data_IF_103312416944
#
_entry.id   IF_103312416944
#
_cell.length_a   1.000
_cell.length_b   1.000
_cell.length_c   1.000
_cell.angle_alpha   90.00
_cell.angle_beta   90.00
_cell.angle_gamma   90.00
#
_symmetry.space_group_name_H-M   'P 1'
#
loop_
_entity.id
_entity.type
_entity.pdbx_description
1 polymer ?
#
# COMPACT_ATOMS: atom_id res chain seq x y z
N UNK A 1 0.35 18.67 -5.86
CA UNK A 1 0.76 17.44 -7.14
C UNK A 1 0.86 15.77 -6.83
N UNK A 2 1.53 15.92 -5.76
CA UNK A 2 1.79 14.05 -5.13
C UNK A 2 0.98 13.53 -5.22
N UNK A 3 -0.82 13.64 -5.13
CA UNK A 3 -1.46 12.92 -4.49
C UNK A 3 -2.25 11.80 -5.66
N UNK A 4 -1.66 12.64 -6.82
CA UNK A 4 -1.51 10.86 -8.33
C UNK A 4 -0.63 9.83 -8.19
N UNK A 5 0.62 10.23 -7.97
CA UNK A 5 1.54 9.21 -7.49
C UNK A 5 1.49 8.53 -6.09
N UNK A 6 0.90 8.80 -5.50
CA UNK A 6 0.42 8.11 -4.01
C UNK A 6 -0.13 6.91 -4.21
N UNK A 7 -1.80 7.69 -4.66
CA UNK A 7 -3.03 7.06 -4.56
C UNK A 7 -2.19 5.91 -5.89
N UNK A 8 -1.65 5.66 -7.26
CA UNK A 8 -1.47 5.06 -7.84
C UNK A 8 -0.39 4.02 -7.36
N UNK A 9 0.74 4.56 -6.42
CA UNK A 9 1.30 3.60 -6.10
C UNK A 9 1.06 2.48 -5.05
N UNK A 10 -0.26 3.10 -4.32
CA UNK A 10 -0.76 2.68 -3.37
C UNK A 10 -2.39 1.48 -4.23
N UNK A 11 -2.20 1.62 -5.50
CA UNK A 11 -3.49 1.26 -6.13
C UNK A 11 -2.11 -0.01 -6.73
N UNK A 12 -1.14 0.26 -7.64
CA UNK A 12 -0.45 -0.97 -7.95
C UNK A 12 -0.15 -1.80 -7.22
N UNK A 13 0.75 -1.78 -5.87
CA UNK A 13 0.73 -2.70 -4.37
C UNK A 13 -0.04 -3.13 -4.16
N UNK A 14 -1.34 -2.41 -3.84
CA UNK A 14 -2.81 -3.60 -2.99
C UNK A 14 -2.93 -4.93 -4.43
N UNK A 15 -3.25 -4.13 -5.79
CA UNK A 15 -3.51 -5.23 -6.35
C UNK A 15 -2.57 -6.26 -6.73
N UNK A 16 -1.33 -6.16 -6.66
CA UNK A 16 -0.44 -7.00 -7.25
C UNK A 16 -0.17 -7.94 -5.51
N UNK A 17 -0.06 -7.54 -4.42
CA UNK A 17 -0.50 -8.46 -3.36
C UNK A 17 -1.30 -8.94 -3.38
N UNK A 18 -2.41 -8.34 -3.92
CA UNK A 18 -4.10 -9.86 -3.78
C UNK A 18 -3.95 -10.42 -5.24
N UNK A 19 -3.47 -10.12 -6.39
CA UNK A 19 -3.10 -10.89 -7.35
C UNK A 19 -2.76 -12.25 -6.73
N UNK A 20 -1.33 -12.58 -5.78
CA UNK A 20 -0.60 -13.42 -5.38
C UNK A 20 -1.26 -13.80 -4.57
N UNK A 21 -2.18 -13.43 -3.89
CA UNK A 21 -3.16 -14.36 -2.65
C UNK A 21 -4.43 -14.68 -3.40
N UNK A 22 -5.13 -14.68 -4.64
CA UNK A 22 -6.34 -14.57 -5.58
C UNK A 22 -5.22 -16.00 -6.18
N UNK A 23 -4.04 -16.08 -6.82
CA UNK A 23 -3.65 -16.85 -7.62
C UNK A 23 -3.20 -18.05 -6.45
N UNK A 24 -2.52 -17.77 -5.35
CA UNK A 24 -2.62 -19.11 -4.32
C UNK A 24 -3.72 -19.77 -3.65
N UNK A 25 -4.88 -18.57 -3.41
CA UNK A 25 -6.20 -19.24 -3.35
C UNK A 25 -6.68 -20.11 -4.22
N UNK A 26 -6.95 -19.70 -5.65
CA UNK A 26 -6.85 -20.90 -6.75
C UNK A 26 -6.32 -22.26 -6.95
N UNK A 27 -4.79 -22.07 -6.69
CA UNK A 27 -3.93 -22.94 -6.51
C UNK A 27 -4.36 -23.98 -5.19
N UNK A 28 -4.88 -23.96 -4.78
CA UNK A 28 -5.20 -24.52 -3.25
C UNK A 28 -3.58 -24.58 -2.44
N UNK A 29 -2.74 -23.58 -2.67
CA UNK A 29 -1.48 -23.56 -2.07
C UNK A 29 -1.37 -22.91 -0.85
N UNK A 30 -2.79 -21.91 -0.22
CA UNK A 30 -2.38 -21.13 1.07
C UNK A 30 -3.94 -21.75 1.70
N UNK A 31 -3.20 -22.43 2.87
CA UNK A 31 -4.25 -22.99 3.83
C UNK A 31 -3.80 -21.96 5.09
N UNK A 32 -5.12 -21.95 5.95
CA UNK A 32 -5.36 -20.61 7.07
C UNK A 32 -3.79 -20.23 7.63
N UNK A 33 -3.62 -21.58 8.10
CA UNK A 33 -2.32 -21.93 9.15
C UNK A 33 -1.55 -21.08 8.74
N UNK A 34 -0.93 -20.97 7.65
CA UNK A 34 0.16 -20.18 6.78
C UNK A 34 -0.13 -18.57 6.69
N UNK A 35 -1.13 -18.12 6.62
CA UNK A 35 -1.51 -16.55 6.46
C UNK A 35 -0.98 -15.99 6.98
N UNK A 36 -0.42 -15.85 8.57
CA UNK A 36 0.68 -15.07 9.23
C UNK A 36 1.85 -14.87 8.41
N UNK A 37 2.56 -16.27 8.23
CA UNK A 37 3.56 -16.46 7.24
C UNK A 37 3.98 -15.58 6.56
N UNK A 38 2.91 -15.47 5.39
CA UNK A 38 2.51 -14.94 4.29
C UNK A 38 2.24 -13.39 4.51
N UNK A 39 1.49 -12.65 5.21
CA UNK A 39 1.16 -11.60 5.65
C UNK A 39 3.08 -10.91 6.21
N UNK A 40 3.49 -11.88 6.58
CA UNK A 40 5.34 -11.21 6.89
C UNK A 40 5.53 -10.98 6.24
N UNK A 41 5.82 -12.15 5.14
CA UNK A 41 6.46 -12.12 3.74
C UNK A 41 6.33 -11.19 3.14
N UNK A 42 4.83 -10.80 2.46
CA UNK A 42 4.47 -9.72 1.61
C UNK A 42 4.88 -8.30 2.74
N UNK A 43 4.58 -8.50 4.00
CA UNK A 43 5.13 -6.91 4.60
C UNK A 43 6.69 -6.83 4.28
N UNK A 44 7.21 -7.41 4.58
CA UNK A 44 8.80 -7.81 3.91
C UNK A 44 9.34 -6.74 2.53
N UNK A 45 8.72 -7.40 1.75
CA UNK A 45 8.71 -7.20 0.60
C UNK A 45 8.30 -5.83 0.53
N UNK A 46 6.97 -5.20 0.39
CA UNK A 46 6.39 -4.46 0.53
C UNK A 46 7.32 -2.82 1.33
N UNK A 47 8.06 -3.58 2.50
CA UNK A 47 9.14 -2.84 3.53
C UNK A 47 10.21 -2.64 2.52
N UNK A 48 10.45 -3.25 1.42
CA UNK A 48 11.81 -3.11 0.65
C UNK A 48 11.47 -2.23 -0.47
N UNK A 49 10.36 -2.51 -0.93
CA UNK A 49 9.79 -1.46 -1.87
C UNK A 49 9.05 -0.10 -1.78
N UNK A 50 9.11 0.22 -0.40
CA UNK A 50 8.98 1.32 0.31
C UNK A 50 9.88 2.02 0.63
N UNK A 51 10.54 1.50 0.99
CA UNK A 51 12.21 2.42 1.09
C UNK A 51 12.29 2.89 -0.01
N UNK A 52 12.56 1.96 -1.09
CA UNK A 52 13.43 2.36 -2.83
C UNK A 52 12.13 3.65 -3.23
N UNK A 53 11.04 3.08 -3.09
CA UNK A 53 10.13 4.30 -3.95
C UNK A 53 10.16 5.59 -2.97
N UNK A 54 9.93 5.61 -1.77
CA UNK A 54 9.89 6.69 -0.85
C UNK A 54 11.24 7.24 -0.67
N UNK A 55 12.20 6.73 -0.96
CA UNK A 55 13.63 7.12 -0.90
C UNK A 55 14.45 8.01 -2.37
N UNK A 56 13.55 7.17 -3.56
CA UNK A 56 13.73 8.17 -4.48
C UNK A 56 12.90 9.04 -4.97
N UNK A 57 11.68 9.28 -4.32
CA UNK A 57 10.67 10.25 -4.25
C UNK A 57 11.69 11.55 -3.12
N UNK A 58 12.30 11.11 -2.03
CA UNK A 58 12.83 11.92 -1.16
C UNK A 58 13.51 12.64 -2.12
N UNK A 59 14.84 12.12 -2.47
CA UNK A 59 15.77 12.56 -3.14
C UNK A 59 15.74 13.49 -4.42
N UNK A 60 15.15 13.12 -5.06
CA UNK A 60 14.35 13.85 -6.24
C UNK A 60 13.59 15.35 -5.65
N UNK A 61 12.53 15.39 -4.62
CA UNK A 61 12.15 16.37 -3.82
C UNK A 61 13.40 17.10 -3.13
N UNK A 62 14.07 16.26 -2.42
CA UNK A 62 15.00 17.17 -1.85
C UNK A 62 15.92 18.31 -2.60
N UNK A 63 16.25 17.62 -3.76
CA UNK A 63 17.03 18.88 -4.73
C UNK A 63 16.19 20.04 -5.55
N UNK A 64 14.60 19.33 -5.55
CA UNK A 64 13.86 19.99 -6.79
C UNK A 64 12.18 21.21 -5.88
N UNK A 65 12.63 20.61 -4.76
CA UNK A 65 11.53 20.78 -3.84
C UNK A 65 11.86 22.20 -3.03
N UNK A 66 11.36 23.79 -3.01
CA UNK A 66 12.04 24.37 -2.07
C UNK A 66 11.11 24.43 -0.59
N UNK A 67 10.30 23.14 -0.22
CA UNK A 67 10.15 23.13 1.36
C UNK A 67 9.97 21.58 1.87
N UNK A 68 11.24 21.77 2.78
CA UNK A 68 11.50 20.64 3.38
C UNK A 68 10.33 19.58 3.88
N UNK A 69 9.51 20.50 4.55
CA UNK A 69 8.22 19.85 5.03
C UNK A 69 7.16 18.97 4.33
N UNK A 70 7.06 19.78 3.19
CA UNK A 70 6.55 18.75 1.84
C UNK A 70 7.54 17.73 1.41
N UNK A 71 8.61 17.84 1.69
CA UNK A 71 9.64 16.14 1.24
C UNK A 71 9.61 15.35 1.85
N UNK A 72 9.42 15.50 3.34
CA UNK A 72 9.22 14.55 4.13
C UNK A 72 7.79 14.13 4.43
N UNK A 73 6.88 14.66 4.11
CA UNK A 73 5.47 14.21 4.32
C UNK A 73 5.63 13.72 2.85
N UNK A 74 5.51 14.04 1.66
CA UNK A 74 5.20 12.89 0.07
C UNK A 74 5.86 11.36 0.11
N UNK A 75 7.30 11.80 0.90
CA UNK A 75 8.58 10.14 1.19
C UNK A 75 7.62 8.95 2.42
N UNK A 76 7.01 9.97 3.01
CA UNK A 76 6.92 9.38 4.65
C UNK A 76 5.03 8.86 4.19
N UNK A 77 4.30 9.46 3.48
CA UNK A 77 2.95 8.86 2.97
C UNK A 77 2.98 8.19 2.16
N UNK A 78 4.35 7.68 0.99
CA UNK A 78 4.56 7.16 0.29
C UNK A 78 4.65 6.02 0.40
N UNK A 79 5.65 5.67 1.28
CA UNK A 79 6.38 4.65 2.55
C UNK A 79 5.08 3.97 3.22
N UNK A 80 4.12 4.62 3.65
CA UNK A 80 3.14 4.24 4.85
C UNK A 80 1.85 3.86 3.38
N UNK A 81 1.46 4.07 2.57
CA UNK A 81 1.03 3.63 1.72
C UNK A 81 1.24 2.57 1.04
N UNK A 82 2.23 2.30 0.67
CA UNK A 82 3.23 0.72 -0.01
C UNK A 82 2.93 0.08 1.15
N UNK A 83 3.21 0.27 2.29
CA UNK A 83 2.67 -1.04 3.40
C UNK A 83 1.62 -1.19 3.81
N UNK A 84 0.31 -0.36 4.26
CA UNK A 84 -0.83 -0.85 4.18
C UNK A 84 -1.34 -1.34 3.03
N UNK A 85 -0.66 -0.11 1.53
CA UNK A 85 -1.66 -1.14 0.49
C UNK A 85 -0.96 -2.76 0.34
N UNK A 86 -0.24 -3.28 0.86
CA UNK A 86 0.21 -4.62 0.61
C UNK A 86 -0.56 -5.52 1.19
N UNK A 87 -0.89 -4.93 3.07
CA UNK A 87 -1.62 -5.45 3.95
C UNK A 87 -2.98 -5.94 3.97
N UNK A 88 -3.69 -4.38 3.10
CA UNK A 88 -4.78 -4.75 2.40
C UNK A 88 -4.78 -5.75 1.42
N UNK A 89 -4.22 -5.13 0.22
CA UNK A 89 -4.06 -6.85 -0.83
C UNK A 89 -3.94 -8.01 -0.64
N UNK A 90 -3.48 -8.35 0.44
CA UNK A 90 -3.60 -9.53 1.19
C UNK A 90 -4.34 -9.77 2.03
N UNK A 91 -5.01 -9.10 3.17
CA UNK A 91 -6.21 -9.38 3.66
C UNK A 91 -7.53 -9.20 3.54
N UNK A 92 -7.58 -8.55 2.08
CA UNK A 92 -8.89 -8.15 1.43
C UNK A 92 -9.46 -10.06 0.52
N UNK A 93 -8.66 -10.48 -0.38
CA UNK A 93 -9.20 -11.34 -1.16
C UNK A 93 -8.96 -13.12 0.22
N UNK A 94 -8.34 -12.92 1.24
CA UNK A 94 -8.67 -14.05 2.61
C UNK A 94 -9.73 -13.76 2.75
N UNK A 95 -10.43 -12.68 3.27
CA UNK A 95 -11.44 -12.22 3.88
C UNK A 95 -12.91 -12.59 3.33
N UNK A 96 -12.94 -12.10 2.01
CA UNK A 96 -13.62 -12.82 0.88
C UNK A 96 -14.00 -14.14 0.19
N UNK A 97 -12.80 -14.79 0.58
CA UNK A 97 -12.40 -16.52 0.73
C UNK A 97 -13.31 -16.79 1.98
N UNK A 98 -13.12 -16.35 3.00
CA UNK A 98 -13.62 -16.53 4.44
C UNK A 98 -15.44 -16.75 4.03
N UNK A 99 -15.71 -15.56 3.59
CA UNK A 99 -16.83 -15.04 3.53
C UNK A 99 -17.80 -15.76 2.48
N UNK A 100 -16.85 -16.70 1.46
CA UNK A 100 -17.35 -17.70 0.43
C UNK A 100 -17.95 -16.45 -1.06
N UNK A 101 -17.35 -15.82 -0.97
CA UNK A 101 -17.50 -15.01 -1.99
C UNK A 101 -15.84 -14.89 -2.75
N UNK A 102 -16.23 -14.69 -4.23
CA UNK A 102 -15.06 -15.27 -5.01
C UNK A 102 -14.22 -13.61 -4.58
N UNK A 103 -12.84 -14.44 -4.56
CA UNK A 103 -11.95 -13.04 -4.47
C UNK A 103 -11.44 -12.31 -5.80
N UNK A 104 -11.52 -13.55 -6.98
CA UNK A 104 -11.20 -13.42 -8.48
C UNK A 104 -11.78 -11.91 -8.57
N UNK A 105 -13.12 -12.51 -8.78
CA UNK A 105 -13.75 -11.14 -9.16
C UNK A 105 -14.44 -9.55 -8.21
N UNK A 106 -13.90 -10.12 -7.17
CA UNK A 106 -14.34 -8.22 -6.08
C UNK A 106 -13.29 -7.90 -5.80
N UNK A 107 -12.38 -8.38 -5.90
CA UNK A 107 -11.01 -7.77 -5.39
C UNK A 107 -10.37 -6.56 -5.63
N UNK A 108 -10.77 -6.61 -7.14
CA UNK A 108 -9.60 -4.86 -7.62
C UNK A 108 -10.71 -4.02 -7.13
N UNK A 109 -11.74 -3.82 -7.09
CA UNK A 109 -12.64 -2.73 -6.77
C UNK A 109 -12.30 -2.20 -5.37
N UNK A 110 -12.20 -3.23 -4.34
CA UNK A 110 -12.74 -2.93 -3.12
C UNK A 110 -10.68 -2.73 -2.67
N UNK A 111 -10.31 -3.08 -3.57
CA UNK A 111 -8.48 -2.55 -2.46
C UNK A 111 -8.54 -1.61 -3.70
N UNK A 112 -9.05 -0.73 -4.68
CA UNK A 112 -8.20 0.39 -5.35
C UNK A 112 -9.24 1.42 -4.49
N UNK A 113 -10.54 1.64 -4.25
CA UNK A 113 -11.37 2.15 -3.72
C UNK A 113 -10.63 2.15 -1.72
N UNK A 114 -10.25 1.51 -1.42
CA UNK A 114 -9.78 1.38 -0.14
C UNK A 114 -8.49 2.35 -0.11
N UNK A 115 -7.65 2.07 -1.02
CA UNK A 115 -6.19 2.87 -1.19
C UNK A 115 -6.45 4.28 -1.55
N UNK A 116 -7.39 4.36 -2.61
CA UNK A 116 -7.78 5.78 -2.49
C UNK A 116 -7.80 6.30 -1.16
N UNK A 117 -9.20 6.14 -0.28
CA UNK A 117 -9.20 6.50 0.98
C UNK A 117 -8.45 6.44 1.88
N UNK A 118 -7.51 5.54 2.30
CA UNK A 118 -6.22 5.41 3.18
C UNK A 118 -5.37 6.16 2.92
N UNK A 119 -5.27 5.97 0.85
CA UNK A 119 -3.53 7.20 0.34
C UNK A 119 -4.16 8.48 0.81
N UNK A 120 -5.07 9.25 0.55
CA UNK A 120 -5.45 10.62 1.17
C UNK A 120 -5.68 10.43 2.69
N UNK A 121 -6.26 9.90 3.09
CA UNK A 121 -5.57 10.05 4.37
C UNK A 121 -4.49 10.23 5.70
N UNK A 122 -3.61 9.26 4.96
CA UNK A 122 -2.43 9.00 5.34
C UNK A 122 -1.75 10.49 4.72
N UNK A 123 -1.65 10.81 3.34
CA UNK A 123 -0.85 11.72 3.13
C UNK A 123 -1.16 13.08 3.74
N UNK A 124 -2.96 13.00 3.83
CA UNK A 124 -3.35 14.74 4.50
C UNK A 124 -2.89 14.61 6.09
N UNK A 125 -3.00 13.36 6.93
CA UNK A 125 -2.92 13.57 8.33
C UNK A 125 -1.34 13.48 8.60
N UNK A 126 -0.38 12.74 8.23
CA UNK A 126 1.10 13.27 7.64
C UNK A 126 1.48 14.34 7.54
N UNK A 127 0.94 15.00 6.80
CA UNK A 127 0.69 16.38 6.10
C UNK A 127 0.56 17.43 7.01
N UNK A 128 -0.59 17.56 7.69
CA UNK A 128 -1.01 18.21 8.93
C UNK A 128 -0.26 18.05 9.98
N UNK A 129 0.56 17.08 10.52
CA UNK A 129 1.06 16.78 11.37
C UNK A 129 2.54 17.32 11.20
N UNK A 130 3.22 17.02 9.85
CA UNK A 130 5.00 17.47 9.62
C UNK A 130 4.52 19.28 9.31
N UNK A 131 3.61 19.81 8.59
CA UNK A 131 3.48 21.45 8.70
C UNK A 131 3.36 22.11 9.64
N UNK A 132 2.80 21.43 10.81
CA UNK A 132 2.50 21.95 12.47
C UNK A 132 3.58 22.19 12.79
N UNK A 133 5.34 21.52 12.69
CA UNK A 133 5.88 21.24 13.85
C UNK A 133 7.67 21.45 12.98
N UNK A 134 7.37 21.38 11.50
CA UNK A 134 8.64 21.84 10.68
C UNK A 134 8.11 23.47 9.78
#
# INVERSE_FOLDING_TARGET
FYIPIIAAMGGNVGVQSAAIVVQGLAAKSISFDNTGYRLLKEFAVAFINGLICSGLVFLYNFYTADNFALTITVSLALFSVILFASVFGTLVPLALNRIKIDPALATGPFITTINDVLGLLIYLNIGKYLFSVL
#
